data_IF_423557532893
#
_entry.id   IF_423557532893
#
_cell.length_a   1.000
_cell.length_b   1.000
_cell.length_c   1.000
_cell.angle_alpha   90.00
_cell.angle_beta   90.00
_cell.angle_gamma   90.00
#
_symmetry.space_group_name_H-M   'P 1'
#
loop_
_entity.id
_entity.type
_entity.pdbx_description
1 polymer ?
#
# COMPACT_ATOMS: atom_id res chain seq x y z
N UNK A 1 36.37 6.45 38.87
CA UNK A 1 36.08 6.60 37.45
C UNK A 1 35.26 5.51 36.91
N UNK A 2 34.03 5.52 36.17
CA UNK A 2 32.77 5.01 35.62
C UNK A 2 32.94 4.54 34.22
N UNK A 3 33.83 3.23 33.84
CA UNK A 3 34.01 2.61 32.20
C UNK A 3 32.49 2.86 31.80
N UNK A 4 32.15 3.55 31.39
CA UNK A 4 31.03 3.58 30.16
C UNK A 4 31.17 2.74 28.73
N UNK A 5 30.83 1.15 29.34
CA UNK A 5 31.10 0.50 27.94
C UNK A 5 30.16 0.46 27.04
N UNK A 6 30.51 1.01 26.04
CA UNK A 6 29.92 1.77 24.61
C UNK A 6 29.13 0.69 24.15
N UNK A 7 27.78 0.26 24.31
CA UNK A 7 27.06 -0.88 23.89
C UNK A 7 27.59 -1.26 22.58
N UNK A 8 28.04 -2.66 22.88
CA UNK A 8 28.59 -3.39 21.31
C UNK A 8 26.81 -3.80 20.69
N UNK A 9 26.89 -3.62 19.55
CA UNK A 9 25.91 -4.47 18.81
C UNK A 9 25.35 -6.01 19.79
N UNK A 10 24.07 -6.07 19.94
CA UNK A 10 23.51 -7.17 20.30
C UNK A 10 22.51 -7.86 20.01
N UNK A 11 21.94 -8.72 19.44
CA UNK A 11 20.75 -9.21 18.59
C UNK A 11 19.86 -9.26 20.29
N UNK A 12 18.59 -8.49 19.71
CA UNK A 12 17.36 -9.05 20.65
C UNK A 12 16.62 -9.72 20.08
N UNK A 13 16.17 -10.36 20.92
CA UNK A 13 14.29 -11.01 20.71
C UNK A 13 13.58 -10.06 20.89
N UNK A 14 12.95 -9.70 20.06
CA UNK A 14 11.61 -8.57 19.76
C UNK A 14 10.05 -9.10 19.68
N UNK A 15 9.30 -8.99 20.50
CA UNK A 15 7.34 -8.65 20.18
C UNK A 15 7.49 -7.40 19.32
N UNK A 16 6.49 -7.78 18.70
CA UNK A 16 5.74 -6.90 17.28
C UNK A 16 4.33 -7.32 17.87
N UNK A 17 3.36 -6.35 18.11
CA UNK A 17 1.98 -6.09 18.90
C UNK A 17 1.24 -5.80 17.98
N UNK A 18 0.48 -6.41 16.69
CA UNK A 18 -0.30 -6.09 15.71
C UNK A 18 1.11 -6.19 14.54
N UNK A 19 0.03 -7.17 13.80
CA UNK A 19 0.24 -7.62 12.04
C UNK A 19 -0.15 -6.86 10.82
N UNK A 20 -0.66 -5.84 10.81
CA UNK A 20 -1.15 -5.17 10.05
C UNK A 20 0.67 -4.30 9.14
N UNK A 21 0.11 -3.68 8.03
CA UNK A 21 1.33 -3.13 7.26
C UNK A 21 2.31 -2.32 8.47
N UNK A 22 2.26 -1.95 9.28
CA UNK A 22 3.26 -1.24 10.26
C UNK A 22 4.58 -2.39 10.72
N UNK A 23 3.31 -3.37 11.51
CA UNK A 23 3.92 -4.40 12.11
C UNK A 23 4.92 -5.65 11.49
N UNK A 24 4.24 -5.38 10.07
CA UNK A 24 5.02 -6.61 9.02
C UNK A 24 6.34 -5.39 8.84
N UNK A 25 6.21 -4.47 8.30
CA UNK A 25 7.60 -3.35 8.36
C UNK A 25 8.38 -3.37 9.06
N UNK A 26 7.64 -3.27 10.10
CA UNK A 26 9.01 -3.19 11.48
C UNK A 26 9.42 -4.70 11.54
N UNK A 27 8.81 -5.57 11.26
CA UNK A 27 9.83 -6.66 11.71
C UNK A 27 10.65 -7.46 10.20
N UNK A 28 10.81 -6.90 9.01
CA UNK A 28 11.14 -7.14 7.87
C UNK A 28 12.83 -5.87 8.27
N UNK A 29 12.15 -4.50 8.87
CA UNK A 29 13.57 -3.85 9.27
C UNK A 29 13.89 -4.29 10.44
N UNK A 30 13.85 -4.92 11.61
CA UNK A 30 14.21 -5.60 12.76
C UNK A 30 14.82 -6.59 12.03
N UNK A 31 14.30 -8.15 11.65
CA UNK A 31 15.53 -8.80 11.04
C UNK A 31 16.35 -8.69 10.81
N UNK A 32 16.35 -7.83 9.57
CA UNK A 32 17.74 -7.31 8.45
C UNK A 32 18.86 -6.85 9.17
N UNK A 33 18.64 -6.16 10.67
CA UNK A 33 19.67 -6.14 11.01
C UNK A 33 20.24 -6.79 12.40
N UNK A 34 19.42 -8.39 11.97
CA UNK A 34 19.91 -9.40 13.19
C UNK A 34 19.33 -9.42 14.88
N UNK A 35 18.39 -8.97 14.26
CA UNK A 35 17.27 -9.39 15.27
C UNK A 35 16.38 -10.77 15.12
N UNK A 36 15.65 -11.38 16.02
CA UNK A 36 14.69 -12.11 16.72
C UNK A 36 13.28 -11.45 16.39
N UNK A 37 12.69 -11.82 15.58
CA UNK A 37 11.33 -11.00 15.95
C UNK A 37 9.55 -12.46 15.78
N UNK A 38 9.52 -11.87 16.67
CA UNK A 38 7.98 -12.71 17.05
C UNK A 38 6.87 -11.66 16.98
N UNK A 39 6.04 -11.50 15.63
CA UNK A 39 4.88 -10.82 15.59
C UNK A 39 3.42 -11.66 16.02
N UNK A 40 2.65 -11.01 17.15
CA UNK A 40 1.76 -11.28 17.73
C UNK A 40 0.34 -10.63 17.21
N UNK A 41 -0.53 -11.20 16.21
CA UNK A 41 -1.91 -10.49 15.76
C UNK A 41 -3.11 -11.20 15.98
N UNK A 42 -4.13 -10.18 16.45
CA UNK A 42 -5.21 -10.87 17.05
C UNK A 42 -6.14 -11.22 16.37
N UNK A 43 -5.99 -11.51 14.72
CA UNK A 43 -7.11 -11.98 13.54
C UNK A 43 -6.47 -13.06 13.19
N UNK A 44 -6.94 -13.71 12.70
CA UNK A 44 -6.56 -14.92 11.54
C UNK A 44 -5.89 -14.81 10.27
N UNK A 45 -6.29 -13.47 9.61
CA UNK A 45 -6.38 -12.98 8.63
C UNK A 45 -6.87 -13.48 7.40
N UNK A 46 -8.56 -13.70 7.55
CA UNK A 46 -9.59 -14.35 7.14
C UNK A 46 -10.18 -13.83 5.72
N UNK A 47 -9.12 -13.07 4.93
CA UNK A 47 -9.84 -11.91 4.40
C UNK A 47 -10.04 -10.45 4.92
N UNK A 48 -9.49 -9.50 5.14
CA UNK A 48 -9.65 -7.89 5.02
C UNK A 48 -10.13 -7.58 3.55
N UNK A 49 -11.24 -7.09 3.89
CA UNK A 49 -11.59 -5.99 3.24
C UNK A 49 -11.27 -4.60 2.89
N UNK A 50 -10.72 -3.92 2.34
CA UNK A 50 -9.61 -2.81 2.09
C UNK A 50 -9.68 -1.89 0.77
N UNK A 51 -9.84 -1.11 0.80
CA UNK A 51 -9.17 0.20 -0.15
C UNK A 51 -8.34 0.06 -0.81
N UNK A 52 -7.54 0.31 -1.94
CA UNK A 52 -6.45 1.05 -2.03
C UNK A 52 -5.70 1.71 -1.25
N UNK A 53 -4.32 1.37 -1.13
CA UNK A 53 -3.08 2.34 -0.58
C UNK A 53 -2.02 2.77 -1.74
N UNK A 54 -1.88 4.22 -1.15
CA UNK A 54 -1.32 5.17 -1.89
C UNK A 54 0.68 4.54 -0.95
N UNK A 55 1.37 4.18 -1.87
CA UNK A 55 3.04 4.26 -1.64
C UNK A 55 3.56 4.83 -2.23
N UNK A 56 4.10 6.55 -1.75
CA UNK A 56 4.84 7.61 -2.89
C UNK A 56 6.20 7.23 -2.65
N UNK A 57 7.05 7.67 -3.05
CA UNK A 57 8.44 7.37 -3.11
C UNK A 57 9.36 7.07 -1.76
N UNK A 58 8.68 7.93 -0.56
CA UNK A 58 9.59 7.42 0.03
C UNK A 58 9.07 6.24 1.81
N UNK A 59 8.07 5.61 0.49
CA UNK A 59 7.62 4.44 1.07
C UNK A 59 8.29 3.43 -0.16
N UNK A 60 8.05 3.53 -1.09
CA UNK A 60 9.21 2.93 -2.38
C UNK A 60 9.94 2.55 -1.85
N UNK A 61 10.52 3.61 -1.77
CA UNK A 61 12.89 3.35 -1.23
C UNK A 61 12.97 2.17 -0.03
N UNK A 62 12.00 2.31 1.08
CA UNK A 62 12.16 1.06 1.53
C UNK A 62 11.56 0.25 1.21
N UNK A 63 10.95 -0.41 0.40
CA UNK A 63 10.67 -1.54 -0.26
C UNK A 63 11.76 -1.91 -0.90
N UNK A 64 12.20 -1.21 -1.80
CA UNK A 64 13.24 -1.79 -2.70
C UNK A 64 15.04 -2.16 -1.76
N UNK A 65 14.70 -1.27 -0.48
CA UNK A 65 16.16 -1.26 -0.10
C UNK A 65 16.13 -2.67 0.69
N UNK A 66 14.80 -2.86 1.33
CA UNK A 66 14.49 -3.99 1.74
C UNK A 66 14.48 -5.10 0.81
N UNK A 67 14.83 -5.32 -0.24
CA UNK A 67 14.21 -6.01 -1.46
C UNK A 67 12.83 -7.03 -1.43
N UNK A 68 11.75 -6.71 -0.82
CA UNK A 68 10.49 -6.53 -1.08
C UNK A 68 10.80 -6.86 -2.64
N UNK A 69 9.90 -8.26 -2.70
CA UNK A 69 9.46 -8.26 -4.06
C UNK A 69 8.07 -7.58 -4.67
N UNK A 70 8.09 -6.91 -5.28
CA UNK A 70 7.13 -5.53 -5.63
C UNK A 70 5.80 -6.35 -6.40
N UNK A 71 6.70 -7.49 -6.63
CA UNK A 71 5.76 -7.64 -8.07
C UNK A 71 4.04 -8.54 -7.36
N UNK A 72 4.67 -8.99 -6.44
CA UNK A 72 3.33 -9.88 -5.55
C UNK A 72 2.36 -8.69 -4.64
N UNK A 73 2.45 -7.55 -4.83
CA UNK A 73 2.10 -6.67 -4.64
C UNK A 73 1.13 -6.01 -5.81
N UNK A 74 1.28 -6.74 -7.21
CA UNK A 74 0.62 -6.08 -8.58
C UNK A 74 -0.25 -4.99 -8.40
N UNK A 75 0.94 -3.96 -7.61
CA UNK A 75 0.83 -2.37 -7.87
C UNK A 75 1.04 -1.80 -8.92
N UNK A 76 -0.27 -0.70 -9.33
CA UNK A 76 -0.04 0.24 -10.28
C UNK A 76 0.68 1.03 -10.59
N UNK A 77 1.64 1.80 -10.97
CA UNK A 77 2.63 3.16 -11.11
C UNK A 77 1.77 3.54 -11.21
N UNK A 78 1.65 4.91 -10.76
CA UNK A 78 0.47 6.57 -10.86
C UNK A 78 1.86 6.95 -11.80
N UNK A 79 0.91 7.53 -12.68
CA UNK A 79 1.46 8.40 -14.12
C UNK A 79 0.50 9.92 -13.74
N UNK A 80 -0.79 9.70 -13.75
CA UNK A 80 -1.05 11.10 -13.38
C UNK A 80 -1.99 11.10 -12.25
N UNK A 81 -2.45 12.78 -11.45
CA UNK A 81 -3.69 13.16 -10.55
C UNK A 81 -4.29 13.79 -11.74
N UNK A 82 -5.88 14.15 -11.12
CA UNK A 82 -6.63 13.94 -12.41
C UNK A 82 -7.92 14.71 -11.48
N UNK A 83 -7.93 15.87 -11.05
CA UNK A 83 -9.47 16.70 -11.10
C UNK A 83 -10.60 17.00 -12.06
N UNK A 84 -11.49 16.33 -11.45
CA UNK A 84 -12.68 16.51 -12.38
C UNK A 84 -13.76 17.39 -11.18
N UNK A 85 -14.78 17.80 -12.43
CA UNK A 85 -15.94 18.67 -12.40
C UNK A 85 -16.92 17.58 -11.90
N UNK A 86 -17.21 17.81 -10.62
CA UNK A 86 -18.40 17.10 -9.62
C UNK A 86 -20.11 16.75 -10.74
N UNK A 87 -20.34 17.29 -11.28
CA UNK A 87 -21.05 17.31 -11.95
C UNK A 87 -21.55 16.96 -13.70
N UNK A 88 -20.42 17.31 -13.92
CA UNK A 88 -20.60 17.33 -15.65
C UNK A 88 -19.40 15.89 -15.73
N UNK A 89 -17.98 15.80 -15.15
CA UNK A 89 -16.83 14.43 -14.76
C UNK A 89 -15.87 15.53 -16.09
N UNK A 90 -15.92 16.41 -16.46
CA UNK A 90 -15.01 16.81 -17.26
C UNK A 90 -13.89 17.22 -16.57
N UNK A 91 -12.65 16.85 -17.28
CA UNK A 91 -10.99 17.46 -16.34
C UNK A 91 -11.02 18.80 -15.92
N UNK A 92 -11.06 19.21 -14.83
CA UNK A 92 -10.50 21.07 -14.39
C UNK A 92 -9.01 21.03 -14.48
N UNK A 93 -8.27 19.47 -13.61
CA UNK A 93 -7.00 19.89 -13.77
C UNK A 93 -6.21 18.63 -14.12
N UNK A 94 -5.27 18.13 -14.83
CA UNK A 94 -4.10 17.24 -15.14
C UNK A 94 -2.99 17.72 -14.37
N UNK A 95 -2.20 16.62 -13.45
CA UNK A 95 -0.94 16.77 -13.27
C UNK A 95 -0.36 16.00 -13.66
N UNK A 96 0.69 15.22 -14.49
CA UNK A 96 1.42 14.07 -15.28
C UNK A 96 2.65 14.24 -13.94
N UNK A 97 2.84 12.84 -13.89
CA UNK A 97 3.79 12.39 -13.05
C UNK A 97 5.06 12.00 -13.58
N UNK A 98 5.34 11.84 -14.85
CA UNK A 98 6.66 11.18 -15.76
C UNK A 98 7.44 11.88 -15.29
N UNK A 99 7.95 12.79 -14.81
CA UNK A 99 9.37 13.11 -13.84
C UNK A 99 9.55 12.74 -12.97
N UNK A 100 8.14 12.02 -11.92
CA UNK A 100 8.61 11.80 -10.40
C UNK A 100 9.66 10.73 -9.88
N UNK A 101 10.00 9.72 -11.09
CA UNK A 101 11.12 9.06 -10.33
C UNK A 101 12.37 9.66 -10.47
N UNK A 102 12.56 10.26 -11.87
CA UNK A 102 13.79 11.39 -11.97
C UNK A 102 14.19 12.66 -10.77
N UNK A 103 12.94 13.07 -10.16
CA UNK A 103 12.63 14.12 -9.19
C UNK A 103 13.10 13.08 -7.83
N UNK A 104 12.55 12.02 -7.47
CA UNK A 104 12.18 11.14 -5.92
C UNK A 104 13.31 10.10 -5.93
N UNK A 105 13.93 9.55 -6.83
CA UNK A 105 14.66 8.33 -7.46
C UNK A 105 13.86 6.96 -6.81
N UNK A 106 11.98 7.44 -7.20
CA UNK A 106 11.33 5.99 -6.82
C UNK A 106 10.34 6.32 -7.60
N UNK A 107 9.89 5.08 -8.01
CA UNK A 107 8.31 5.33 -8.36
C UNK A 107 7.11 5.56 -7.21
N UNK A 108 6.14 5.83 -7.62
CA UNK A 108 4.88 6.04 -7.36
C UNK A 108 3.98 4.74 -6.99
N UNK A 109 3.79 3.94 -6.26
CA UNK A 109 2.91 2.94 -6.51
C UNK A 109 1.01 3.19 -5.90
N UNK A 110 0.10 2.26 -6.66
CA UNK A 110 -0.90 2.58 -5.62
C UNK A 110 -1.26 0.88 -5.21
N UNK A 111 -0.99 0.03 -4.45
CA UNK A 111 -1.57 -0.92 -4.30
C UNK A 111 -2.83 -1.42 -3.72
N UNK A 112 -3.29 -2.83 -4.00
CA UNK A 112 -4.47 -3.31 -3.13
C UNK A 112 -4.21 -3.68 -1.78
N UNK A 113 -4.33 -3.28 -0.67
CA UNK A 113 -4.05 -3.22 0.70
C UNK A 113 -3.98 -4.93 1.14
N UNK A 114 -4.45 -5.47 0.48
CA UNK A 114 -4.39 -6.85 0.72
C UNK A 114 -3.37 -7.67 0.17
N UNK A 115 -2.88 -6.87 -0.99
CA UNK A 115 -1.79 -7.65 -1.86
C UNK A 115 -0.04 -7.02 -1.41
N UNK A 116 -0.82 -5.64 -1.07
CA UNK A 116 0.82 -4.82 -0.20
C UNK A 116 0.76 -5.86 1.15
N UNK A 117 0.03 -6.05 2.14
CA UNK A 117 -0.15 -6.88 2.87
C UNK A 117 0.61 -8.38 2.60
N UNK A 118 0.46 -8.99 1.92
CA UNK A 118 0.85 -10.17 1.70
C UNK A 118 2.14 -10.07 1.18
N UNK A 119 2.51 -9.21 0.52
CA UNK A 119 3.94 -8.55 -0.09
C UNK A 119 4.56 -8.60 1.10
N UNK A 120 4.96 -7.74 1.91
CA UNK A 120 5.06 -7.59 3.06
C UNK A 120 5.31 -8.72 4.22
N UNK A 121 4.11 -9.58 4.30
CA UNK A 121 3.97 -10.64 4.97
C UNK A 121 4.81 -11.92 4.41
N UNK A 122 4.79 -12.26 3.48
CA UNK A 122 6.23 -12.70 2.33
C UNK A 122 7.61 -12.37 3.19
N UNK A 123 7.83 -11.14 2.25
CA UNK A 123 9.19 -10.85 2.94
C UNK A 123 9.43 -10.52 4.92
N UNK A 124 8.09 -10.48 5.40
CA UNK A 124 8.57 -10.63 6.96
C UNK A 124 8.80 -12.39 7.47
N UNK A 125 8.17 -13.13 6.77
CA UNK A 125 8.43 -14.59 7.26
C UNK A 125 9.14 -15.60 5.96
N UNK A 126 9.70 -15.09 4.80
CA UNK A 126 10.18 -15.93 3.94
C UNK A 126 11.27 -15.60 4.12
N UNK A 127 11.91 -16.32 3.02
CA UNK A 127 13.65 -16.51 3.02
C UNK A 127 14.17 -14.59 2.66
N UNK A 128 15.29 -14.34 2.85
CA UNK A 128 16.05 -13.03 3.23
C UNK A 128 16.93 -12.73 3.79
N UNK A 129 17.54 -11.40 3.74
CA UNK A 129 17.97 -10.87 5.09
C UNK A 129 18.14 -11.03 6.41
N UNK A 130 18.39 -11.85 7.15
CA UNK A 130 18.01 -12.09 8.74
C UNK A 130 17.04 -13.41 9.11
N UNK A 131 16.78 -13.42 9.98
CA UNK A 131 16.12 -14.80 10.05
C UNK A 131 14.58 -14.50 10.30
N UNK A 132 13.63 -14.88 9.43
CA UNK A 132 12.57 -15.26 9.31
C UNK A 132 11.73 -14.56 10.75
N UNK A 133 10.96 -13.92 10.72
CA UNK A 133 9.88 -13.58 11.53
C UNK A 133 8.48 -14.56 11.99
N UNK A 134 8.46 -15.04 13.21
CA UNK A 134 7.55 -15.95 13.92
C UNK A 134 6.30 -15.23 14.03
N UNK A 135 5.10 -15.92 13.27
CA UNK A 135 3.71 -14.88 13.14
C UNK A 135 3.05 -16.14 13.98
N UNK A 136 2.44 -15.45 15.23
CA UNK A 136 1.21 -16.16 15.55
C UNK A 136 -0.04 -15.17 15.73
N UNK A 137 -0.77 -15.90 14.86
CA UNK A 137 -2.23 -15.15 14.97
C UNK A 137 -3.44 -15.72 16.17
N UNK A 138 -4.07 -15.54 16.13
CA UNK A 138 -5.25 -15.20 16.87
C UNK A 138 -5.17 -15.12 18.16
N UNK A 139 -3.75 -14.46 18.37
CA UNK A 139 -3.10 -14.20 19.93
C UNK A 139 -3.67 -12.94 20.70
N UNK A 140 -3.94 -13.49 22.28
CA UNK A 140 -4.76 -11.84 22.79
C UNK A 140 -4.32 -12.56 23.97
N UNK A 141 -3.28 -11.94 24.57
CA UNK A 141 -2.92 -12.05 26.00
C UNK A 141 -3.84 -11.99 27.03
N UNK A 142 -4.70 -11.96 26.46
CA UNK A 142 -6.36 -11.96 27.37
C UNK A 142 -6.49 -13.46 28.03
N UNK A 143 -5.46 -14.26 27.16
CA UNK A 143 -5.86 -15.98 27.73
C UNK A 143 -4.25 -16.26 28.96
N UNK A 144 -4.26 -15.22 29.78
CA UNK A 144 -3.14 -15.87 30.80
C UNK A 144 -1.70 -16.23 30.30
N UNK A 145 -1.42 -16.12 28.71
CA UNK A 145 -0.22 -16.46 28.34
C UNK A 145 0.85 -15.04 28.40
N UNK A 146 1.86 -15.82 28.89
CA UNK A 146 3.16 -14.85 29.32
C UNK A 146 4.14 -15.71 28.57
N UNK A 147 4.60 -14.49 27.50
CA UNK A 147 5.53 -14.48 26.74
C UNK A 147 7.09 -13.00 27.15
N UNK A 148 8.06 -13.85 27.35
CA UNK A 148 9.50 -12.60 27.19
C UNK A 148 9.63 -11.93 26.26
N UNK A 149 10.30 -10.50 25.81
CA UNK A 149 11.17 -10.56 25.12
C UNK A 149 12.09 -9.39 25.90
N UNK A 150 13.18 -9.44 25.02
CA UNK A 150 14.10 -8.00 25.05
C UNK A 150 13.57 -6.50 24.71
N UNK A 151 12.44 -6.53 23.88
CA UNK A 151 11.93 -5.33 23.25
C UNK A 151 10.40 -5.38 22.79
N UNK A 152 9.20 -4.59 23.13
CA UNK A 152 8.41 -4.76 22.34
C UNK A 152 8.14 -3.25 21.63
N UNK A 153 7.23 -4.00 20.78
CA UNK A 153 7.17 -2.67 19.60
C UNK A 153 5.60 -2.96 19.57
N UNK A 154 4.65 -1.34 19.62
CA UNK A 154 3.23 -1.44 19.47
C UNK A 154 3.07 -0.78 18.09
N UNK A 155 2.72 -2.31 17.61
CA UNK A 155 1.60 -1.72 15.91
C UNK A 155 0.24 -2.04 15.69
N UNK A 156 -0.23 -1.91 17.05
CA UNK A 156 -1.69 -2.16 16.88
C UNK A 156 -2.82 -1.59 16.53
N UNK A 157 -2.42 -0.91 15.48
CA UNK A 157 -3.20 0.47 14.98
C UNK A 157 -3.76 1.40 16.19
N UNK A 158 -4.77 2.37 14.94
CA UNK A 158 -5.38 3.23 16.02
C UNK A 158 -6.09 2.61 17.42
N UNK A 159 -6.59 1.85 17.43
CA UNK A 159 -7.45 1.23 18.35
C UNK A 159 -5.92 0.80 19.92
N UNK A 160 -5.14 1.07 19.29
CA UNK A 160 -3.91 0.72 20.41
C UNK A 160 -3.95 0.56 22.47
N UNK A 161 -3.91 -1.06 22.28
CA UNK A 161 -3.99 -1.19 23.75
C UNK A 161 -2.30 -0.99 24.41
N UNK A 162 -1.35 -1.22 23.42
CA UNK A 162 -0.13 -1.07 24.03
C UNK A 162 0.31 0.35 24.31
N UNK A 163 -0.78 1.06 23.66
CA UNK A 163 -0.08 2.69 24.16
C UNK A 163 -0.90 3.11 25.09
N UNK A 164 -1.80 2.61 25.75
CA UNK A 164 -2.29 2.43 27.17
C UNK A 164 -1.62 2.12 28.64
N UNK A 165 -0.68 0.61 28.19
CA UNK A 165 0.25 0.42 29.05
C UNK A 165 1.27 1.46 28.64
N UNK A 166 1.82 2.60 28.68
CA UNK A 166 2.28 3.50 28.60
C UNK A 166 1.31 4.58 28.97
N UNK A 167 0.28 4.71 29.69
CA UNK A 167 -0.49 5.76 30.18
C UNK A 167 -0.72 6.98 28.64
N UNK A 168 -0.33 6.53 27.28
CA UNK A 168 -1.06 7.39 26.66
C UNK A 168 -2.29 7.51 26.08
N UNK A 169 -2.84 8.75 26.29
CA UNK A 169 -4.39 8.38 25.72
C UNK A 169 -4.58 9.78 25.35
N UNK A 170 -4.20 9.41 23.57
CA UNK A 170 -5.20 10.62 22.80
C UNK A 170 -6.50 10.92 23.38
N UNK A 171 -6.41 12.42 22.99
CA UNK A 171 -7.94 12.53 22.49
C UNK A 171 -8.61 12.75 21.53
N UNK A 172 -9.41 11.82 21.30
CA UNK A 172 -9.88 11.20 19.90
C UNK A 172 -10.99 12.49 19.60
N UNK A 173 -10.97 12.81 18.53
CA UNK A 173 -12.84 14.01 18.51
C UNK A 173 -12.99 13.31 16.65
N UNK A 174 -14.13 13.31 16.52
CA UNK A 174 -14.66 13.02 15.53
C UNK A 174 -14.49 14.44 14.08
N UNK A 175 -14.10 13.46 12.85
CA UNK A 175 -14.02 14.33 11.77
C UNK A 175 -15.46 14.92 11.83
N UNK A 176 -15.96 16.23 10.82
CA UNK A 176 -16.48 16.74 10.03
C UNK A 176 -17.41 15.81 8.84
N UNK A 177 -16.65 14.87 8.29
CA UNK A 177 -16.75 13.85 7.35
C UNK A 177 -16.46 12.45 7.84
N UNK A 178 -17.07 11.76 6.87
CA UNK A 178 -16.92 9.92 7.02
C UNK A 178 -16.12 9.73 5.42
N UNK A 179 -15.46 8.50 5.21
CA UNK A 179 -14.95 8.16 4.36
C UNK A 179 -15.63 6.85 4.17
N UNK A 180 -16.07 6.43 3.19
CA UNK A 180 -16.77 4.96 2.82
C UNK A 180 -15.77 4.98 0.77
N UNK A 181 -15.25 3.51 1.33
CA UNK A 181 -14.42 2.87 0.46
C UNK A 181 -15.30 1.30 0.03
N UNK A 182 -15.07 0.78 -1.37
CA UNK A 182 -14.96 -0.18 -2.01
C UNK A 182 -14.09 -0.36 -3.20
N UNK A 183 -13.64 -1.93 -3.41
CA UNK A 183 -12.90 -2.41 -4.47
C UNK A 183 -14.11 -2.95 -5.70
N UNK A 184 -13.63 -2.36 -6.68
CA UNK A 184 -15.02 -2.77 -7.93
C UNK A 184 -14.08 -3.02 -9.16
N UNK A 185 -14.48 -4.33 -9.34
CA UNK A 185 -13.38 -4.93 -10.48
C UNK A 185 -13.68 -4.05 -11.93
N UNK A 186 -12.85 -4.09 -12.52
CA UNK A 186 -13.08 -3.18 -13.81
C UNK A 186 -14.02 -4.23 -14.69
N UNK A 187 -14.38 -4.88 -14.90
CA UNK A 187 -15.54 -5.69 -15.39
C UNK A 187 -16.25 -5.45 -15.25
N UNK A 188 -16.80 -5.48 -13.59
CA UNK A 188 -18.21 -5.08 -13.32
C UNK A 188 -18.64 -3.56 -13.55
N UNK A 189 -17.68 -2.70 -13.48
CA UNK A 189 -18.04 -1.25 -13.88
C UNK A 189 -17.84 -1.30 -15.21
N UNK A 190 -17.44 -1.89 -16.24
CA UNK A 190 -17.48 -2.28 -17.41
C UNK A 190 -18.62 -2.43 -18.00
N UNK A 191 -19.36 -3.82 -16.76
CA UNK A 191 -20.50 -4.43 -17.77
C UNK A 191 -21.65 -3.43 -17.04
N UNK A 192 -21.74 -2.36 -16.19
CA UNK A 192 -22.78 -1.47 -15.72
C UNK A 192 -22.52 -0.43 -16.83
N UNK A 193 -21.95 -0.57 -17.81
CA UNK A 193 -21.65 0.91 -18.59
C UNK A 193 -20.95 2.13 -18.33
N UNK A 194 -19.87 1.66 -16.82
CA UNK A 194 -19.40 3.07 -16.73
C UNK A 194 -18.24 3.15 -17.44
N UNK A 195 -17.39 4.35 -17.69
CA UNK A 195 -16.07 4.41 -18.07
C UNK A 195 -14.83 3.38 -17.47
N UNK A 196 -14.06 2.77 -18.40
CA UNK A 196 -13.07 2.34 -17.94
C UNK A 196 -11.86 3.15 -17.64
N UNK A 197 -11.76 3.75 -16.49
CA UNK A 197 -11.29 4.33 -15.64
C UNK A 197 -9.55 3.94 -15.22
N UNK A 198 -9.60 2.59 -15.22
CA UNK A 198 -8.45 1.98 -15.03
C UNK A 198 -6.99 2.20 -15.83
N UNK A 199 -7.51 2.03 -17.07
CA UNK A 199 -6.31 2.61 -18.20
C UNK A 199 -5.41 3.89 -18.35
N UNK A 200 -6.02 4.08 -16.78
CA UNK A 200 -5.39 5.73 -16.80
C UNK A 200 -4.07 5.98 -16.20
N UNK A 201 -3.69 4.98 -15.26
CA UNK A 201 -2.84 4.65 -14.19
C UNK A 201 -2.98 5.93 -13.45
N UNK A 202 -4.16 6.68 -12.97
CA UNK A 202 -4.05 7.94 -12.62
C UNK A 202 -5.21 7.87 -11.21
N UNK A 203 -4.89 8.86 -10.34
CA UNK A 203 -5.93 9.08 -9.19
C UNK A 203 -6.75 9.97 -9.39
N UNK A 204 -7.71 9.43 -9.50
CA UNK A 204 -9.17 10.59 -10.46
C UNK A 204 -9.62 11.11 -8.92
N UNK A 205 -10.41 12.17 -9.10
CA UNK A 205 -11.36 12.78 -7.60
C UNK A 205 -12.20 13.84 -8.16
N UNK A 206 -13.58 14.01 -8.01
CA UNK A 206 -14.38 14.52 -8.12
C UNK A 206 -15.06 15.27 -7.32
N UNK A 207 -15.17 16.41 -6.98
CA UNK A 207 -15.42 17.35 -5.96
C UNK A 207 -14.04 17.13 -4.57
N UNK A 208 -14.40 18.05 -4.16
CA UNK A 208 -13.62 18.38 -2.96
C UNK A 208 -13.17 19.82 -3.50
N UNK A 209 -13.70 20.75 -3.88
CA UNK A 209 -13.29 21.87 -4.39
C UNK A 209 -13.62 23.41 -3.53
N UNK A 210 -13.04 23.96 -2.66
CA UNK A 210 -13.16 24.83 -1.48
C UNK A 210 -13.30 24.07 -0.32
N UNK A 211 -14.46 24.35 0.80
CA UNK A 211 -14.55 23.98 2.17
C UNK A 211 -15.73 22.65 2.19
N UNK A 212 -15.74 22.08 1.11
CA UNK A 212 -16.73 21.20 0.94
C UNK A 212 -16.40 19.77 1.01
N UNK A 213 -16.76 18.69 1.95
CA UNK A 213 -16.24 17.82 1.85
C UNK A 213 -16.56 16.56 0.82
N UNK A 214 -17.65 16.57 0.41
CA UNK A 214 -17.84 16.00 -1.45
C UNK A 214 -16.79 15.61 -2.03
N UNK A 215 -16.32 14.58 -1.66
CA UNK A 215 -15.15 14.11 -2.97
C UNK A 215 -15.40 12.59 -2.83
N UNK A 216 -14.96 12.29 -4.19
CA UNK A 216 -15.27 10.66 -4.24
C UNK A 216 -13.76 10.63 -5.24
N UNK A 217 -13.01 9.53 -5.05
CA UNK A 217 -11.66 9.26 -5.22
C UNK A 217 -11.49 7.63 -5.81
N UNK A 218 -11.28 7.84 -6.98
CA UNK A 218 -11.45 6.63 -7.44
C UNK A 218 -9.41 6.09 -8.10
N UNK A 219 -8.69 5.36 -7.96
CA UNK A 219 -7.52 5.23 -8.23
C UNK A 219 -7.57 3.45 -8.37
N UNK A 220 -6.87 3.05 -10.01
CA UNK A 220 -6.62 1.75 -10.19
C UNK A 220 -5.52 1.19 -8.72
N UNK A 221 -5.28 -0.13 -8.71
CA UNK A 221 -4.63 -0.40 -7.39
C UNK A 221 -4.14 -2.00 -7.76
N UNK A 222 -4.88 -2.55 -8.41
CA UNK A 222 -4.00 -4.00 -9.08
C UNK A 222 -3.58 -3.82 -10.26
N UNK A 223 -2.53 -4.23 -10.88
CA UNK A 223 -2.19 -4.96 -12.40
C UNK A 223 -3.66 -5.52 -12.98
N UNK A 224 -3.76 -5.69 -14.15
CA UNK A 224 -3.57 -6.54 -15.24
C UNK A 224 -2.43 -6.78 -15.55
N UNK A 225 -2.07 -8.24 -15.44
CA UNK A 225 -0.79 -8.67 -15.57
C UNK A 225 0.21 -7.59 -16.74
N UNK A 226 1.49 -7.33 -16.44
CA UNK A 226 2.18 -6.56 -17.74
C UNK A 226 2.41 -7.29 -18.59
N UNK A 227 1.38 -7.35 -19.85
CA UNK A 227 1.69 -8.06 -21.41
C UNK A 227 3.10 -6.92 -21.57
N UNK A 228 4.23 -7.37 -22.21
CA UNK A 228 5.07 -6.58 -22.08
C UNK A 228 4.75 -5.26 -22.91
N UNK A 229 4.95 -4.12 -22.15
CA UNK A 229 5.27 -2.93 -22.78
C UNK A 229 6.69 -3.17 -23.33
N UNK A 230 7.33 -3.46 -24.66
CA UNK A 230 8.04 -3.97 -25.27
C UNK A 230 9.08 -2.35 -25.50
N UNK A 231 10.08 -2.08 -25.00
CA UNK A 231 10.27 -0.42 -24.56
C UNK A 231 11.73 -0.40 -25.94
N UNK A 232 11.79 -1.63 -26.94
CA UNK A 232 12.61 -1.94 -27.83
C UNK A 232 12.19 -1.49 -29.17
N UNK A 233 10.62 -0.33 -29.15
CA UNK A 233 10.52 -0.51 -30.42
C UNK A 233 10.65 1.24 -31.14
N UNK A 234 11.60 1.68 -30.93
CA UNK A 234 11.90 3.25 -31.21
C UNK A 234 12.02 3.10 -32.88
N UNK A 235 11.54 2.54 -33.93
CA UNK A 235 12.49 2.11 -34.74
C UNK A 235 11.26 2.20 -36.50
N UNK A 236 11.32 3.68 -36.58
CA UNK A 236 11.39 4.47 -38.14
C UNK A 236 9.54 4.84 -38.67
N UNK A 237 9.46 5.48 -39.25
CA UNK A 237 8.59 5.92 -40.24
C UNK A 237 8.23 4.87 -41.29
N UNK A 238 7.06 4.82 -41.47
CA UNK A 238 6.64 4.94 -43.23
C UNK A 238 5.21 4.22 -43.21
N UNK A 239 4.32 5.55 -44.17
CA UNK A 239 3.49 5.06 -44.39
C UNK A 239 2.72 3.83 -45.41
N UNK A 240 1.59 3.42 -45.08
CA UNK A 240 1.03 2.84 -46.16
C UNK A 240 -1.02 2.77 -45.94
N UNK A 241 -1.71 3.29 -46.62
CA UNK A 241 -2.99 3.72 -46.57
C UNK A 241 -4.05 2.28 -46.14
N UNK A 242 -5.59 2.93 -46.00
CA UNK A 242 -6.36 2.32 -45.75
C UNK A 242 -7.09 1.24 -45.83
N UNK A 243 -8.04 0.40 -44.98
CA UNK A 243 -9.41 0.08 -45.70
C UNK A 243 -10.67 0.41 -44.54
N UNK A 244 -11.85 0.17 -44.99
CA UNK A 244 -12.50 0.99 -44.98
C UNK A 244 -13.59 0.64 -44.01
N UNK A 245 -14.72 1.64 -43.58
CA UNK A 245 -16.49 1.90 -42.90
C UNK A 245 -16.98 -0.39 -42.43
N UNK A 246 -17.85 0.41 -41.68
CA UNK A 246 -18.99 -0.34 -41.58
C UNK A 246 -19.23 -0.04 -40.40
N UNK A 247 -20.56 0.89 -39.64
CA UNK A 247 -22.31 0.47 -39.73
C UNK A 247 -22.28 -0.52 -39.50
N UNK A 248 -23.21 -1.02 -38.38
CA UNK A 248 -24.62 -0.41 -37.71
C UNK A 248 -24.76 -1.26 -36.36
N UNK A 249 -25.40 -1.61 -35.18
CA UNK A 249 -26.52 0.03 -35.67
C UNK A 249 -26.84 0.06 -33.58
N UNK A 250 -27.75 0.60 -33.24
CA UNK A 250 -28.25 1.07 -31.95
C UNK A 250 -28.94 0.19 -31.10
N UNK A 251 -28.95 0.08 -30.06
CA UNK A 251 -30.40 0.29 -29.13
C UNK A 251 -29.10 0.78 -27.81
#
# INVERSE_FOLDING_TARGET
MGSYISPGWRQLDVAIIGGGVGGMSAAIALRRVGHRVSIYERASFASEAGASLSCAANGTRWLKEWEVELERGDGVVLRKLISRDWTTGKVLSLYELDDYEERWGYVYYMFQRQRMHDMLKHSALGEGTGEPAKLWVDHKFENGRIVKHNLIVGADGIGSTVRGILDIWPKRQPADSSCLHANVSTEDAVAVGLVDFSKAQALQFWGGQGELWDKIVLSPCQGVGVERIDQSRNFWHRSLHSIRKSEHIWL
#
